data_IF_295672980699
#
_entry.id   IF_295672980699
#
_cell.length_a   1.000
_cell.length_b   1.000
_cell.length_c   1.000
_cell.angle_alpha   90.00
_cell.angle_beta   90.00
_cell.angle_gamma   90.00
#
_symmetry.space_group_name_H-M   'P 1'
#
loop_
_entity.id
_entity.type
_entity.pdbx_description
1 polymer ?
#
# COMPACT_ATOMS: atom_id res chain seq x y z
N UNK A 1 31.23 8.21 -38.73
CA UNK A 1 30.24 8.19 -37.44
C UNK A 1 28.77 7.79 -37.74
N UNK A 2 28.26 6.52 -37.79
CA UNK A 2 27.16 6.48 -38.02
C UNK A 2 25.90 6.68 -36.98
N UNK A 3 24.70 6.67 -37.61
CA UNK A 3 23.41 6.95 -35.70
C UNK A 3 23.81 5.89 -35.47
N UNK A 4 24.04 4.50 -35.61
CA UNK A 4 24.12 3.14 -34.95
C UNK A 4 25.73 3.50 -34.14
N UNK A 5 26.58 3.90 -34.49
CA UNK A 5 27.80 3.88 -33.59
C UNK A 5 27.80 4.89 -32.60
N UNK A 6 27.21 6.09 -32.85
CA UNK A 6 26.82 7.36 -31.91
C UNK A 6 25.81 6.81 -30.65
N UNK A 7 24.93 5.78 -30.81
CA UNK A 7 24.08 4.78 -30.28
C UNK A 7 24.76 3.73 -29.17
N UNK A 8 25.56 3.40 -29.52
CA UNK A 8 26.56 2.48 -28.64
C UNK A 8 27.55 3.02 -28.09
N UNK A 9 27.71 4.34 -28.35
CA UNK A 9 28.69 5.05 -27.18
C UNK A 9 28.25 5.79 -26.46
N UNK A 10 27.02 6.01 -26.59
CA UNK A 10 26.16 6.58 -25.58
C UNK A 10 25.57 5.98 -24.69
N UNK A 11 25.04 4.67 -24.67
CA UNK A 11 24.91 3.67 -24.04
C UNK A 11 25.73 2.79 -23.17
N UNK A 12 27.12 2.53 -23.80
CA UNK A 12 28.07 2.09 -23.30
C UNK A 12 28.88 3.63 -22.02
N UNK A 13 28.53 4.64 -22.42
CA UNK A 13 29.07 5.67 -21.40
C UNK A 13 27.78 5.85 -20.09
N UNK A 14 26.43 5.48 -20.36
CA UNK A 14 25.91 5.11 -19.76
C UNK A 14 25.49 4.20 -18.50
N UNK A 15 26.05 2.69 -19.16
CA UNK A 15 26.39 1.82 -18.56
C UNK A 15 27.90 2.04 -17.56
N UNK A 16 28.75 2.98 -17.97
CA UNK A 16 29.83 2.86 -17.60
C UNK A 16 29.55 4.09 -16.24
N UNK A 17 28.64 5.18 -16.50
CA UNK A 17 27.90 5.79 -15.15
C UNK A 17 27.29 5.43 -14.39
N UNK A 18 25.89 4.79 -14.35
CA UNK A 18 25.71 3.29 -13.82
C UNK A 18 26.42 3.18 -13.02
N UNK A 19 27.78 2.24 -13.44
CA UNK A 19 28.38 1.49 -12.43
C UNK A 19 29.33 2.27 -10.85
N UNK A 20 29.20 3.53 -11.83
CA UNK A 20 29.82 4.79 -10.85
C UNK A 20 28.87 5.06 -9.99
N UNK A 21 28.33 5.38 -10.34
CA UNK A 21 26.46 5.88 -9.40
C UNK A 21 26.36 4.88 -8.08
N UNK A 22 26.67 3.18 -8.61
CA UNK A 22 26.61 2.31 -7.60
C UNK A 22 27.52 2.15 -6.97
N UNK A 23 28.46 2.33 -7.15
CA UNK A 23 29.73 2.20 -6.33
C UNK A 23 30.04 4.15 -5.28
N UNK A 24 29.56 4.79 -5.98
CA UNK A 24 29.33 6.07 -5.10
C UNK A 24 28.28 5.89 -3.99
N UNK A 25 27.73 4.87 -4.19
CA UNK A 25 26.00 4.94 -3.43
C UNK A 25 26.25 4.17 -2.19
N UNK A 26 26.82 3.15 -2.51
CA UNK A 26 27.42 1.95 -1.89
C UNK A 26 28.57 2.94 -0.73
N UNK A 27 29.14 3.38 -1.25
CA UNK A 27 30.31 4.47 -0.07
C UNK A 27 29.46 5.56 0.44
N UNK A 28 28.82 6.01 0.03
CA UNK A 28 27.76 6.91 0.37
C UNK A 28 26.61 6.27 2.26
N UNK A 29 26.66 4.90 1.57
CA UNK A 29 25.70 3.97 2.39
C UNK A 29 26.68 3.85 4.01
N UNK A 30 28.14 3.35 3.74
CA UNK A 30 28.97 2.84 4.29
C UNK A 30 29.49 3.93 5.11
N UNK A 31 29.44 5.39 4.57
CA UNK A 31 29.67 6.46 5.64
C UNK A 31 28.96 7.01 6.49
N UNK A 32 27.52 6.43 6.09
CA UNK A 32 26.02 7.14 6.72
C UNK A 32 26.19 6.15 7.65
N UNK A 33 26.57 4.72 7.68
CA UNK A 33 26.46 3.80 8.38
C UNK A 33 27.71 4.26 9.72
N UNK A 34 28.67 4.50 9.37
CA UNK A 34 30.05 4.75 10.33
C UNK A 34 28.96 6.01 11.29
N UNK A 35 28.55 7.15 10.30
CA UNK A 35 28.60 8.02 11.62
C UNK A 35 27.20 7.74 12.34
N UNK A 36 26.45 6.97 12.01
CA UNK A 36 25.30 6.41 12.50
C UNK A 36 25.68 6.17 13.93
N UNK A 37 27.00 4.61 14.01
CA UNK A 37 27.79 4.16 14.43
C UNK A 37 28.03 4.74 15.79
N UNK A 38 29.05 6.03 15.19
CA UNK A 38 29.51 6.79 16.33
C UNK A 38 28.41 7.32 17.31
N UNK A 39 27.33 7.66 16.79
CA UNK A 39 26.21 8.17 17.87
C UNK A 39 25.93 7.11 18.68
N UNK A 40 25.99 5.89 18.35
CA UNK A 40 25.39 5.00 19.39
C UNK A 40 24.59 4.20 18.78
N UNK A 41 23.91 4.47 17.53
CA UNK A 41 23.01 4.25 17.10
C UNK A 41 22.40 3.10 16.10
N UNK A 42 21.66 2.64 15.48
CA UNK A 42 21.28 1.76 14.67
C UNK A 42 20.99 2.11 13.29
N UNK A 43 21.31 1.85 12.10
CA UNK A 43 20.87 2.46 11.06
C UNK A 43 19.73 2.17 10.58
N UNK A 44 19.05 0.99 11.25
CA UNK A 44 17.84 0.31 11.17
C UNK A 44 16.82 1.50 11.84
N UNK A 45 17.45 1.48 12.69
CA UNK A 45 16.46 2.42 13.40
C UNK A 45 16.30 4.28 13.16
N UNK A 46 17.84 4.66 12.28
CA UNK A 46 17.30 5.74 11.64
C UNK A 46 16.82 5.42 10.01
N UNK A 47 16.65 4.80 9.70
CA UNK A 47 16.16 4.16 8.28
C UNK A 47 15.37 3.37 8.01
N UNK A 48 13.90 3.43 8.79
CA UNK A 48 13.43 1.92 9.53
C UNK A 48 12.41 1.42 8.01
N UNK A 49 12.22 2.62 7.03
CA UNK A 49 11.78 2.26 5.98
C UNK A 49 12.60 1.25 5.05
N UNK A 50 13.92 1.42 4.90
CA UNK A 50 15.29 0.53 4.38
C UNK A 50 15.56 -0.87 5.04
N UNK A 51 14.96 -0.90 6.36
CA UNK A 51 14.86 -2.39 6.84
C UNK A 51 14.03 -2.96 6.89
N UNK A 52 12.42 -2.69 6.53
CA UNK A 52 11.65 -3.10 5.99
C UNK A 52 11.69 -3.75 4.62
N UNK A 53 12.00 -5.21 4.85
CA UNK A 53 11.98 -6.03 3.13
C UNK A 53 9.98 -5.71 3.13
N UNK A 54 9.70 -5.94 1.81
CA UNK A 54 8.20 -6.37 1.83
C UNK A 54 7.58 -7.14 2.22
N UNK A 55 8.14 -8.36 2.72
CA UNK A 55 7.75 -9.04 3.46
C UNK A 55 7.73 -9.40 5.47
N UNK A 56 8.30 -7.93 5.59
CA UNK A 56 8.19 -7.89 7.20
C UNK A 56 7.19 -6.72 7.47
N UNK A 57 6.57 -5.97 6.76
CA UNK A 57 5.55 -5.48 6.81
C UNK A 57 4.40 -6.42 7.19
N UNK A 58 4.49 -7.28 7.76
CA UNK A 58 3.07 -7.62 8.47
C UNK A 58 2.13 -6.97 8.88
N UNK A 59 1.44 -6.55 7.46
CA UNK A 59 0.12 -5.44 7.51
C UNK A 59 -0.52 -6.62 8.14
N UNK A 60 -0.72 -7.02 9.17
CA UNK A 60 -1.62 -7.70 10.37
C UNK A 60 -2.88 -8.24 9.21
N UNK A 61 -2.76 -9.48 8.93
CA UNK A 61 -4.49 -9.95 7.86
C UNK A 61 -5.48 -9.88 8.97
N UNK A 62 -6.23 -8.86 8.95
CA UNK A 62 -7.30 -9.06 9.32
C UNK A 62 -8.12 -10.27 9.44
N UNK A 63 -8.15 -11.26 10.29
CA UNK A 63 -8.46 -12.63 10.26
C UNK A 63 -10.28 -12.65 9.59
N UNK A 64 -10.63 -11.46 9.63
CA UNK A 64 -12.02 -11.07 9.15
C UNK A 64 -12.18 -10.84 7.76
N UNK A 65 -10.46 -10.52 6.95
CA UNK A 65 -10.91 -10.06 6.00
C UNK A 65 -11.47 -11.17 4.68
N UNK A 66 -12.79 -11.25 4.50
CA UNK A 66 -13.09 -12.63 3.40
C UNK A 66 -14.64 -13.11 4.21
N UNK A 67 -14.52 -13.01 5.41
CA UNK A 67 -15.41 -13.66 6.11
C UNK A 67 -16.71 -12.94 5.96
N UNK A 68 -18.16 -14.11 5.40
CA UNK A 68 -19.38 -13.52 5.26
C UNK A 68 -20.13 -12.37 6.33
N UNK A 69 -20.09 -11.53 6.41
CA UNK A 69 -20.68 -10.68 7.27
C UNK A 69 -21.69 -11.37 7.22
N UNK A 70 -23.00 -10.86 8.43
CA UNK A 70 -24.32 -11.21 8.42
C UNK A 70 -25.67 -9.79 8.16
N UNK A 71 -26.42 -10.03 7.32
CA UNK A 71 -27.40 -9.30 6.97
C UNK A 71 -28.23 -8.79 8.15
N UNK A 72 -27.53 -7.24 8.11
CA UNK A 72 -28.62 -6.72 9.31
C UNK A 72 -29.89 -6.29 8.61
N UNK A 73 -30.25 -5.66 7.38
CA UNK A 73 -31.19 -5.54 6.90
C UNK A 73 -31.50 -5.88 5.69
N UNK A 74 -33.47 -6.18 6.08
CA UNK A 74 -33.99 -6.82 4.55
C UNK A 74 -34.94 -5.89 4.33
N UNK A 75 -34.90 -5.92 3.08
CA UNK A 75 -36.30 -5.07 1.69
C UNK A 75 -36.90 -5.80 1.65
N UNK A 76 -38.30 -4.88 1.64
CA UNK A 76 -39.57 -6.07 1.31
C UNK A 76 -39.54 -6.77 -0.42
N UNK A 77 -38.61 -6.76 -1.33
CA UNK A 77 -38.30 -7.42 -2.64
C UNK A 77 -37.07 -8.12 -2.37
N UNK A 78 -36.88 -8.41 -0.98
CA UNK A 78 -35.23 -9.69 -0.94
C UNK A 78 -34.18 -9.42 -0.64
N UNK A 79 -34.38 -7.95 -0.93
CA UNK A 79 -32.46 -7.25 -1.46
C UNK A 79 -32.03 -7.24 0.37
N UNK A 80 -30.57 -7.82 0.83
CA UNK A 80 -30.30 -7.54 1.81
C UNK A 80 -28.78 -6.61 2.35
N UNK A 81 -28.72 -5.89 3.07
CA UNK A 81 -27.63 -5.37 3.70
C UNK A 81 -27.03 -5.34 4.72
N UNK A 82 -25.39 -5.82 4.73
CA UNK A 82 -24.83 -5.93 6.20
C UNK A 82 -24.49 -4.75 6.84
N UNK A 83 -25.19 -3.57 6.50
CA UNK A 83 -24.85 -1.81 7.19
C UNK A 83 -22.89 -1.83 7.76
N UNK A 84 -22.49 -2.36 5.61
CA UNK A 84 -21.06 -2.14 5.90
C UNK A 84 -20.93 -1.31 4.68
N UNK A 85 -20.21 -0.41 4.74
CA UNK A 85 -19.95 0.35 3.13
C UNK A 85 -21.26 1.64 3.17
N UNK A 86 -21.20 1.77 1.68
CA UNK A 86 -22.17 3.08 1.68
C UNK A 86 -23.80 1.86 1.49
N UNK A 87 -24.77 2.44 2.29
CA UNK A 87 -25.94 2.02 2.08
C UNK A 87 -26.51 1.72 0.96
N UNK A 88 -27.43 0.71 0.77
CA UNK A 88 -28.36 0.07 -0.31
C UNK A 88 -29.07 1.47 -1.25
N UNK A 89 -29.39 1.37 -2.27
CA UNK A 89 -30.42 1.98 -2.75
C UNK A 89 -31.67 2.05 -2.12
N UNK A 90 -31.62 0.73 -1.82
CA UNK A 90 -33.44 0.37 -1.60
C UNK A 90 -33.44 0.98 -0.44
N UNK A 91 -33.03 0.42 0.56
CA UNK A 91 -32.96 1.48 2.19
C UNK A 91 -32.56 3.00 2.01
N UNK A 92 -31.90 3.57 0.70
CA UNK A 92 -31.65 4.69 0.80
C UNK A 92 -33.21 5.76 0.08
N UNK A 93 -33.82 5.19 -0.59
CA UNK A 93 -35.16 5.30 -1.04
C UNK A 93 -36.34 5.03 -0.17
N UNK A 94 -36.61 4.22 0.64
CA UNK A 94 -37.12 4.10 2.09
C UNK A 94 -36.78 5.22 2.75
N UNK A 95 -35.93 5.16 3.17
CA UNK A 95 -35.25 6.65 4.39
C UNK A 95 -36.00 7.30 4.03
N UNK A 96 -35.81 8.05 2.46
CA UNK A 96 -36.33 9.49 1.89
C UNK A 96 -37.68 9.63 1.77
N UNK A 97 -38.32 8.43 1.84
CA UNK A 97 -39.77 8.19 1.82
C UNK A 97 -40.45 8.20 3.32
N UNK A 98 -39.60 8.73 4.00
CA UNK A 98 -39.84 9.05 5.47
C UNK A 98 -39.92 7.30 6.37
N UNK A 99 -40.22 6.32 5.82
CA UNK A 99 -39.41 4.70 6.92
C UNK A 99 -38.59 4.88 7.63
N UNK A 100 -38.43 4.15 8.62
CA UNK A 100 -37.16 3.73 9.55
C UNK A 100 -36.77 2.89 8.85
N UNK A 101 -35.21 2.92 8.95
CA UNK A 101 -34.16 1.84 8.85
C UNK A 101 -34.49 0.55 9.58
N UNK A 102 -34.59 1.02 10.98
CA UNK A 102 -35.12 0.28 11.93
C UNK A 102 -36.12 -0.94 11.67
N UNK A 103 -37.39 -0.88 10.63
CA UNK A 103 -38.70 -1.08 10.03
C UNK A 103 -37.85 -2.76 9.79
N UNK A 104 -36.62 -2.60 8.92
CA UNK A 104 -36.04 -3.55 7.76
C UNK A 104 -34.67 -4.12 8.60
N UNK A 105 -34.48 -4.09 9.76
CA UNK A 105 -33.45 -4.66 10.61
C UNK A 105 -33.83 -6.44 11.07
N UNK A 106 -33.03 -7.31 10.24
CA UNK A 106 -32.97 -8.64 10.54
C UNK A 106 -32.53 -8.61 12.01
N UNK A 107 -33.11 -9.30 12.84
CA UNK A 107 -32.54 -9.72 14.30
C UNK A 107 -32.18 -11.07 14.24
#
# INVERSE_FOLDING_TARGET
>A
MSVAELTALRDAAEAKRLEKLEDAKTAVIERARAEIEQLGLSFESVFPKVAQSPAESSRRTRRDAGAPVPVKFRGPNGETWSGRGRMSKWLQALEAEGQSRADFAVK
#
